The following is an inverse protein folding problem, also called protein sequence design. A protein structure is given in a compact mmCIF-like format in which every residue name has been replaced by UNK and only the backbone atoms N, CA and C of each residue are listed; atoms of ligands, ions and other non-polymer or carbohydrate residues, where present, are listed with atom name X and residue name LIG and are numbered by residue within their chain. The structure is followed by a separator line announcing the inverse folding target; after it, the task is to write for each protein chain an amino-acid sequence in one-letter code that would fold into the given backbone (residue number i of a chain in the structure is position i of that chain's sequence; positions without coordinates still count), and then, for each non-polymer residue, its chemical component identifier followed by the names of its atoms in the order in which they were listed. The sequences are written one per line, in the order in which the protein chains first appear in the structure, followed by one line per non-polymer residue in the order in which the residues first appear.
data_IF_682713458291
#
_entry.id   IF_682713458291
#
_cell.length_a   1.000
_cell.length_b   1.000
_cell.length_c   1.000
_cell.angle_alpha   90.00
_cell.angle_beta   90.00
_cell.angle_gamma   90.00
#
_symmetry.space_group_name_H-M   'P 1'
#
loop_
_entity.id
_entity.type
_entity.pdbx_description
1 polymer ?
#
# COMPACT_ATOMS: atom_id res chain seq x y z
N UNK A 1 -6.64 6.81 -10.17
CA UNK A 1 -6.71 7.64 -9.03
C UNK A 1 -5.66 8.04 -7.97
N UNK A 2 -6.01 8.93 -7.22
CA UNK A 2 -5.39 10.06 -6.40
C UNK A 2 -5.93 10.73 -5.77
N UNK A 3 -4.94 10.72 -3.97
CA UNK A 3 -5.39 11.00 -3.12
C UNK A 3 -4.34 11.89 -2.20
N UNK A 4 -4.38 12.81 -1.35
CA UNK A 4 -3.59 13.79 -0.53
C UNK A 4 -3.83 13.56 0.43
N UNK A 5 -2.87 13.75 1.79
CA UNK A 5 -2.43 13.86 2.61
C UNK A 5 -3.40 12.55 3.83
N UNK A 6 -3.56 11.51 3.18
CA UNK A 6 -4.04 10.32 3.88
C UNK A 6 -3.15 10.08 5.05
N UNK A 7 -3.50 9.33 5.85
CA UNK A 7 -3.01 9.47 7.04
C UNK A 7 -2.96 7.57 7.19
N UNK A 8 -1.31 6.64 7.40
CA UNK A 8 -1.30 5.92 7.27
C UNK A 8 -1.44 5.10 8.88
N UNK A 9 -2.14 4.75 9.01
CA UNK A 9 -2.43 3.55 10.37
C UNK A 9 -1.29 2.31 10.65
N UNK A 10 -1.18 1.71 9.61
CA UNK A 10 -0.31 0.59 9.47
C UNK A 10 0.21 0.40 8.31
N UNK A 11 1.69 0.05 8.18
CA UNK A 11 2.50 -0.13 7.29
C UNK A 11 3.52 -1.21 7.53
N UNK A 12 2.95 -2.54 6.75
CA UNK A 12 3.73 -4.10 6.96
C UNK A 12 4.35 -3.98 5.13
N UNK A 13 5.83 -4.82 5.40
CA UNK A 13 6.60 -4.81 4.37
C UNK A 13 6.90 -6.47 4.50
N UNK A 14 6.63 -7.05 3.61
CA UNK A 14 7.09 -9.04 3.58
C UNK A 14 7.80 -8.91 2.39
N UNK A 15 8.89 -9.47 2.42
CA UNK A 15 9.74 -9.93 1.43
C UNK A 15 8.94 -11.15 0.36
N UNK A 16 9.16 -11.34 -0.88
CA UNK A 16 8.52 -11.74 -1.83
C UNK A 16 8.96 -11.90 -3.20
N UNK A 17 9.95 -13.02 -3.23
CA UNK A 17 11.47 -13.56 -4.01
C UNK A 17 11.90 -12.00 -4.17
N UNK A 18 12.57 -11.36 -5.43
CA UNK A 18 13.36 -10.02 -4.94
C UNK A 18 13.04 -9.15 -4.85
N UNK A 19 11.16 -9.29 -4.04
CA UNK A 19 11.06 -7.69 -4.07
C UNK A 19 10.46 -7.82 -2.45
N UNK A 20 9.71 -6.36 -2.03
CA UNK A 20 9.09 -6.22 -0.45
C UNK A 20 7.97 -5.68 -1.18
N UNK A 21 6.91 -6.65 -0.58
CA UNK A 21 5.47 -5.94 -1.06
C UNK A 21 5.15 -4.84 0.29
N UNK A 22 4.79 -3.96 -0.09
CA UNK A 22 4.36 -2.85 1.22
C UNK A 22 3.23 -2.81 1.13
N UNK A 23 2.10 -3.17 2.44
CA UNK A 23 1.10 -2.58 2.63
C UNK A 23 0.73 -1.85 3.08
N UNK A 24 0.22 -1.02 3.19
CA UNK A 24 -0.38 0.31 4.12
C UNK A 24 -2.24 0.19 3.99
N UNK A 25 -2.68 0.26 5.29
CA UNK A 25 -3.76 0.51 5.54
C UNK A 25 -3.98 2.39 5.94
N UNK A 26 -4.74 2.52 5.35
CA UNK A 26 -5.26 4.17 5.55
C UNK A 26 -6.35 4.49 6.43
N UNK A 27 -6.10 5.43 7.34
CA UNK A 27 -7.22 6.07 8.28
C UNK A 27 -8.75 6.35 7.40
N UNK A 28 -9.59 5.31 7.92
CA UNK A 28 -10.99 5.30 7.36
C UNK A 28 -11.32 4.48 6.27
N UNK A 29 -10.50 3.67 5.90
CA UNK A 29 -10.53 2.93 4.45
C UNK A 29 -10.00 1.26 5.14
N UNK A 30 -11.09 0.89 4.54
CA UNK A 30 -10.86 -0.30 4.71
C UNK A 30 -10.21 -1.42 3.18
N UNK A 31 -9.97 -0.90 2.67
CA UNK A 31 -8.85 -1.20 1.55
C UNK A 31 -7.56 -1.39 1.94
N UNK A 32 -6.65 -2.49 1.56
CA UNK A 32 -5.22 -2.21 1.45
C UNK A 32 -4.50 -1.86 0.35
N UNK A 33 -3.84 -0.53 0.26
CA UNK A 33 -2.82 -0.20 -0.39
C UNK A 33 -1.70 -1.19 -0.49
N UNK A 34 -1.52 -1.26 -1.97
CA UNK A 34 0.01 -2.40 -2.57
C UNK A 34 0.65 -1.72 -3.18
N UNK A 35 2.42 -1.48 -3.07
CA UNK A 35 3.41 -0.66 -3.66
C UNK A 35 4.87 -2.23 -3.31
N UNK A 36 5.62 -2.25 -4.43
CA UNK A 36 6.79 -2.96 -4.74
C UNK A 36 7.86 -2.33 -4.33
N UNK A 37 8.81 -2.69 -3.87
CA UNK A 37 10.08 -2.12 -4.00
C UNK A 37 11.35 -3.25 -3.72
N UNK A 38 12.27 -2.69 -4.45
CA UNK A 38 13.86 -3.69 -4.43
C UNK A 38 14.48 -3.64 -3.25
N UNK A 39 14.42 -2.56 -2.39
CA UNK A 39 14.70 -2.69 -1.16
C UNK A 39 13.72 -2.48 0.53
N UNK A 40 14.23 -2.66 1.82
CA UNK A 40 13.24 -2.02 2.93
C UNK A 40 13.05 -0.78 2.40
N UNK A 41 11.76 0.18 3.22
CA UNK A 41 11.20 1.11 2.99
C UNK A 41 11.45 1.77 4.40
N UNK A 42 11.66 3.16 4.47
CA UNK A 42 11.49 3.78 5.61
C UNK A 42 9.75 3.62 6.21
N UNK A 43 9.43 3.38 7.56
CA UNK A 43 7.96 2.92 8.01
C UNK A 43 7.21 4.24 7.80
N UNK A 44 6.25 4.02 6.79
CA UNK A 44 5.26 5.10 6.68
C UNK A 44 3.97 5.17 7.70
N UNK A 45 4.22 3.97 8.95
CA UNK A 45 3.01 4.28 9.82
C UNK A 45 2.78 5.59 10.72
N UNK A 46 1.61 6.15 10.79
CA UNK A 46 1.75 7.74 11.30
C UNK A 46 1.92 8.55 10.65
N UNK A 47 2.32 8.46 9.61
CA UNK A 47 2.72 9.91 8.24
C UNK A 47 1.63 9.99 7.38
N UNK A 48 1.60 11.07 7.26
CA UNK A 48 1.08 11.52 6.39
C UNK A 48 1.20 11.42 5.12
N UNK A 49 0.87 10.97 3.76
CA UNK A 49 0.98 10.67 2.25
C UNK A 49 0.34 11.33 1.27
N UNK A 50 0.61 10.84 0.36
CA UNK A 50 0.18 11.59 -1.26
C UNK A 50 0.12 10.57 -1.87
N UNK A 51 -0.92 9.72 -2.65
CA UNK A 51 -1.14 8.27 -3.55
C UNK A 51 -1.50 8.40 -4.93
N UNK A 52 -0.79 7.81 -6.08
CA UNK A 52 -1.53 7.71 -6.96
C UNK A 52 -1.56 5.95 -7.16
N UNK A 53 -3.05 5.69 -7.55
CA UNK A 53 -3.24 4.20 -7.62
C UNK A 53 -4.64 3.92 -8.39
N UNK A 54 -4.49 2.82 -8.66
CA UNK A 54 -5.65 1.74 -8.95
C UNK A 54 -6.23 1.35 -8.55
N UNK A 55 -7.20 0.43 -8.81
CA UNK A 55 -8.48 -0.69 -8.16
C UNK A 55 -7.52 -1.91 -8.75
N UNK A 56 -7.39 -3.01 -8.10
CA UNK A 56 -6.67 -4.40 -8.34
C UNK A 56 -7.46 -5.22 -7.96
N UNK A 57 -7.97 -7.08 -8.16
CA UNK A 57 -8.28 -7.90 -7.71
C UNK A 57 -7.08 -8.96 -7.87
N UNK A 58 -6.70 -9.30 -6.24
CA UNK A 58 -6.33 -10.18 -5.89
C UNK A 58 -6.32 -11.61 -5.62
N UNK A 59 -6.14 -12.48 -6.01
CA UNK A 59 -6.68 -14.06 -5.78
C UNK A 59 -5.83 -14.72 -4.82
N UNK A 60 -5.97 -14.80 -3.29
CA UNK A 60 -5.31 -15.28 -2.33
C UNK A 60 -6.38 -16.92 -1.99
N UNK A 61 -5.51 -17.83 -2.12
CA UNK A 61 -5.84 -18.98 -1.76
C UNK A 61 -7.53 -19.35 -2.20
N UNK A 62 -7.47 -18.84 -3.22
CA UNK A 62 -8.98 -19.17 -4.07
C UNK A 62 -9.78 -18.20 -3.21
N UNK A 63 -9.87 -16.96 -2.43
CA UNK A 63 -10.82 -16.16 -2.50
C UNK A 63 -10.37 -14.45 -3.39
N UNK A 64 -11.24 -13.82 -4.09
CA UNK A 64 -10.72 -12.54 -4.88
C UNK A 64 -11.14 -11.70 -3.67
N UNK A 65 -9.62 -10.94 -3.57
CA UNK A 65 -9.66 -9.73 -2.15
C UNK A 65 -9.42 -8.39 -3.19
N UNK A 66 -9.86 -7.50 -3.10
CA UNK A 66 -10.06 -5.89 -3.32
C UNK A 66 -8.44 -4.87 -3.39
N UNK A 67 -8.11 -4.89 -3.90
CA UNK A 67 -6.64 -3.86 -3.34
C UNK A 67 -6.37 -2.60 -4.38
N UNK A 68 -6.07 -1.48 -3.78
CA UNK A 68 -5.08 -0.42 -4.20
C UNK A 68 -3.87 -0.82 -4.51
N UNK A 69 -3.59 -1.19 -6.10
CA UNK A 69 -2.06 -1.05 -6.76
C UNK A 69 -1.55 0.22 -6.52
N UNK A 70 -0.20 0.75 -6.08
CA UNK A 70 -0.16 2.31 -6.19
C UNK A 70 1.00 2.61 -6.69
N UNK A 71 1.29 3.26 -7.55
CA UNK A 71 2.02 3.54 -8.57
C UNK A 71 3.56 4.30 -8.13
N UNK A 72 2.28 5.86 -7.17
CA UNK A 72 3.68 6.73 -6.75
C UNK A 72 2.83 7.02 -5.24
N UNK A 73 4.01 6.81 -3.92
CA UNK A 73 3.73 7.27 -2.80
C UNK A 73 4.34 8.22 -2.42
N UNK A 74 4.08 8.95 -1.86
CA UNK A 74 5.44 10.91 -1.29
C UNK A 74 4.61 10.99 -0.21
N UNK A 75 5.55 11.27 1.02
CA UNK A 75 5.40 11.76 2.21
C UNK A 75 4.92 13.47 1.97
N UNK A 76 3.72 13.50 2.75
CA UNK A 76 3.83 14.58 2.62
C UNK A 76 4.78 15.83 3.51
#
# INVERSE_FOLDING_TARGET
MHSENMKVVSHVQRECDDWIINTLILDNLDVPFKYKRKKLYQSLQGQRINLTYYPEVETIAGFSIEVMSVVRVKVS
#
